data_IF_335876331170
#
_entry.id   IF_335876331170
#
_cell.length_a   1.000
_cell.length_b   1.000
_cell.length_c   1.000
_cell.angle_alpha   90.00
_cell.angle_beta   90.00
_cell.angle_gamma   90.00
#
_symmetry.space_group_name_H-M   'P 1'
#
loop_
_entity.id
_entity.type
_entity.pdbx_description
1 polymer ?
#
# COMPACT_ATOMS: atom_id res chain seq x y z
N UNK A 1 -10.79 -9.08 36.34
CA UNK A 1 -11.29 -8.39 35.10
C UNK A 1 -11.56 -9.94 33.88
N UNK A 2 -11.96 -9.48 33.06
CA UNK A 2 -12.16 -10.85 32.20
C UNK A 2 -10.97 -10.58 31.40
N UNK A 3 -10.45 -11.56 31.03
CA UNK A 3 -9.57 -11.57 30.06
C UNK A 3 -10.07 -11.85 28.91
N UNK A 4 -9.78 -10.73 27.85
CA UNK A 4 -9.91 -10.95 26.83
C UNK A 4 -9.00 -11.34 25.16
N UNK A 5 -8.34 -12.48 25.87
CA UNK A 5 -7.47 -13.20 25.27
C UNK A 5 -8.06 -13.98 24.39
N UNK A 6 -7.69 -14.02 23.41
CA UNK A 6 -8.37 -15.15 22.28
C UNK A 6 -7.19 -16.12 22.00
N UNK A 7 -7.91 -16.99 21.78
CA UNK A 7 -6.93 -18.37 20.94
C UNK A 7 -7.47 -19.00 19.87
N UNK A 8 -7.04 -19.77 19.03
CA UNK A 8 -7.90 -20.46 17.74
C UNK A 8 -7.74 -21.81 18.24
N UNK A 9 -8.78 -22.27 18.46
CA UNK A 9 -8.90 -24.18 18.42
C UNK A 9 -9.91 -24.62 17.40
N UNK A 10 -9.85 -25.73 16.94
CA UNK A 10 -10.22 -26.05 15.55
C UNK A 10 -11.21 -24.98 14.33
N UNK A 11 -10.22 -24.40 13.96
CA UNK A 11 -11.04 -22.83 13.54
C UNK A 11 -12.14 -22.31 14.08
N UNK A 12 -11.75 -22.10 15.51
CA UNK A 12 -12.61 -21.20 16.12
C UNK A 12 -12.00 -20.19 17.67
N UNK A 13 -12.37 -19.09 17.02
CA UNK A 13 -11.89 -18.13 17.68
C UNK A 13 -12.52 -18.52 19.84
N UNK A 14 -11.74 -18.84 20.42
CA UNK A 14 -11.98 -19.52 22.16
C UNK A 14 -11.51 -18.02 22.93
N UNK A 15 -12.87 -17.76 24.31
CA UNK A 15 -11.89 -17.19 25.15
C UNK A 15 -11.27 -17.78 26.35
N UNK A 16 -11.09 -17.21 27.61
CA UNK A 16 -10.43 -17.83 28.32
C UNK A 16 -11.32 -19.05 29.21
N UNK A 17 -12.75 -19.04 28.81
CA UNK A 17 -13.75 -19.54 29.36
C UNK A 17 -13.86 -20.73 28.45
N UNK A 18 -13.26 -21.05 27.20
CA UNK A 18 -13.67 -22.23 26.38
C UNK A 18 -14.58 -21.75 25.90
N UNK A 19 -15.12 -20.38 25.95
CA UNK A 19 -16.72 -20.33 25.08
C UNK A 19 -16.34 -19.70 23.93
N UNK A 20 -16.85 -19.89 22.62
CA UNK A 20 -16.64 -19.46 21.02
C UNK A 20 -17.49 -18.31 20.79
N UNK A 21 -15.97 -17.91 20.48
CA UNK A 21 -16.63 -15.89 20.34
C UNK A 21 -16.84 -16.14 18.66
N UNK A 22 -17.38 -15.05 18.21
CA UNK A 22 -17.99 -14.59 17.29
C UNK A 22 -17.72 -12.93 16.57
N UNK A 23 -16.77 -12.66 16.33
CA UNK A 23 -16.12 -11.21 15.66
C UNK A 23 -17.38 -10.56 14.96
N UNK A 24 -17.67 -10.01 15.03
CA UNK A 24 -19.01 -8.89 14.29
C UNK A 24 -18.53 -7.55 14.95
N UNK A 25 -18.24 -6.95 13.54
CA UNK A 25 -16.78 -5.56 13.87
C UNK A 25 -17.62 -4.56 12.55
N UNK A 26 -16.78 -3.22 12.77
CA UNK A 26 -16.75 -2.24 11.88
C UNK A 26 -14.64 -2.45 11.73
N UNK A 27 -15.04 -1.69 10.76
CA UNK A 27 -13.82 -0.66 10.36
C UNK A 27 -13.24 0.56 11.05
N UNK A 28 -12.47 1.09 11.74
CA UNK A 28 -12.05 2.21 12.49
C UNK A 28 -10.86 2.95 12.16
N UNK A 29 -10.73 3.77 11.31
CA UNK A 29 -12.24 4.40 10.31
C UNK A 29 -11.17 4.79 9.14
N UNK A 30 -12.28 5.55 8.13
CA UNK A 30 -11.75 5.41 6.88
C UNK A 30 -10.64 6.94 6.78
N UNK A 31 -11.16 7.38 7.75
CA UNK A 31 -10.43 9.14 7.80
C UNK A 31 -9.28 8.94 8.31
N UNK A 32 -8.85 8.20 9.23
CA UNK A 32 -7.54 7.58 9.48
C UNK A 32 -6.67 7.54 8.18
N UNK A 33 -6.96 7.35 7.26
CA UNK A 33 -6.17 7.10 5.43
C UNK A 33 -5.56 8.71 5.26
N UNK A 34 -5.94 9.67 5.96
CA UNK A 34 -5.52 10.77 5.23
C UNK A 34 -5.00 11.78 6.62
N UNK A 35 -4.38 12.79 6.40
CA UNK A 35 -3.65 13.34 7.61
C UNK A 35 -4.99 14.29 8.32
N UNK A 36 -5.06 14.37 9.43
CA UNK A 36 -5.78 15.62 10.08
C UNK A 36 -5.10 17.18 9.92
N UNK A 37 -4.27 16.87 10.07
CA UNK A 37 -3.04 18.35 10.13
C UNK A 37 -2.48 18.49 8.56
N UNK A 38 -2.33 19.33 7.91
CA UNK A 38 -3.20 19.94 7.32
C UNK A 38 -4.68 19.11 7.47
N UNK A 39 -5.88 19.62 7.60
CA UNK A 39 -7.28 18.74 6.72
C UNK A 39 -7.30 18.65 5.11
N UNK A 40 -6.66 17.72 4.59
CA UNK A 40 -6.06 17.05 3.51
C UNK A 40 -7.57 16.15 2.71
N UNK A 41 -8.65 16.24 2.71
CA UNK A 41 -9.61 15.46 2.00
C UNK A 41 -9.26 15.81 0.71
N UNK A 42 -9.67 14.21 -0.27
CA UNK A 42 -9.42 14.55 -1.76
C UNK A 42 -9.33 15.30 -2.74
N UNK A 43 -9.91 16.17 -2.70
CA UNK A 43 -10.54 17.00 -3.51
C UNK A 43 -9.76 18.51 -3.04
N UNK A 44 -8.81 18.44 -2.50
CA UNK A 44 -8.01 19.84 -1.94
C UNK A 44 -6.79 20.00 -2.35
N UNK A 45 -6.58 20.45 -3.56
CA UNK A 45 -4.92 20.06 -3.54
C UNK A 45 -4.11 21.18 -3.35
N UNK A 46 -4.14 22.23 -2.17
CA UNK A 46 -3.21 23.01 -2.15
C UNK A 46 -2.51 22.72 -0.52
N UNK A 47 -1.51 22.55 -1.00
CA UNK A 47 -0.36 22.27 0.08
C UNK A 47 -0.08 20.75 -0.05
N UNK A 48 -0.90 19.64 -1.16
CA UNK A 48 -0.97 18.73 -1.05
C UNK A 48 0.32 17.97 -1.02
N UNK A 49 1.49 18.36 -1.86
CA UNK A 49 2.99 17.55 -2.11
C UNK A 49 4.22 17.95 -0.87
N UNK A 50 3.20 18.87 0.28
CA UNK A 50 3.92 19.30 1.40
C UNK A 50 3.96 17.56 2.64
N UNK A 51 4.11 16.12 1.60
CA UNK A 51 4.02 15.40 2.55
C UNK A 51 4.74 14.98 3.74
N UNK A 52 6.14 15.49 3.89
CA UNK A 52 6.49 15.33 4.89
C UNK A 52 6.11 16.00 6.53
N UNK A 53 5.53 16.96 6.11
CA UNK A 53 5.45 17.71 7.28
C UNK A 53 3.40 17.61 7.92
N UNK A 54 3.30 16.49 7.12
CA UNK A 54 1.65 16.20 7.58
C UNK A 54 1.99 15.74 8.73
N UNK A 55 0.51 15.56 9.75
CA UNK A 55 0.17 15.14 10.81
C UNK A 55 -0.68 14.24 10.84
N UNK A 56 -1.20 13.08 12.06
CA UNK A 56 -2.58 12.12 11.68
C UNK A 56 -2.83 12.29 13.40
N UNK A 57 -2.51 13.30 13.90
CA UNK A 57 -2.82 13.14 15.73
C UNK A 57 -4.05 13.78 15.91
N UNK A 58 -5.11 13.37 15.09
CA UNK A 58 -6.79 13.42 15.51
C UNK A 58 -7.27 12.40 14.62
N UNK A 59 -6.14 11.26 14.32
CA UNK A 59 -6.84 9.62 13.94
C UNK A 59 -6.56 8.87 14.54
N UNK A 60 -7.41 7.82 14.55
CA UNK A 60 -8.78 8.03 13.39
C UNK A 60 -10.00 9.03 13.96
N UNK A 61 -9.74 9.45 14.90
CA UNK A 61 -10.95 10.57 15.30
C UNK A 61 -9.91 11.17 17.14
N UNK A 62 -10.29 12.69 17.37
CA UNK A 62 -10.07 13.33 18.58
C UNK A 62 -10.11 12.19 19.46
N UNK A 63 -9.56 12.49 20.79
CA UNK A 63 -9.28 11.26 22.07
C UNK A 63 -10.64 11.70 23.05
N UNK A 64 -11.15 12.53 22.48
CA UNK A 64 -11.77 13.58 23.50
C UNK A 64 -13.44 13.07 22.69
N UNK A 65 -13.46 12.80 21.76
CA UNK A 65 -14.70 12.14 20.63
C UNK A 65 -14.26 10.53 20.90
N UNK A 66 -13.53 10.08 20.96
CA UNK A 66 -13.55 8.12 21.53
C UNK A 66 -14.62 7.46 22.26
N UNK A 67 -15.06 7.81 23.21
CA UNK A 67 -15.84 7.58 24.47
C UNK A 67 -17.13 7.80 23.24
N UNK A 68 -17.11 8.54 23.12
CA UNK A 68 -19.07 9.20 22.17
C UNK A 68 -18.97 7.70 20.94
N UNK A 69 -17.55 7.85 20.15
CA UNK A 69 -17.58 6.59 18.76
C UNK A 69 -17.98 5.64 19.62
N UNK A 70 -16.89 4.98 20.39
CA UNK A 70 -16.92 3.36 21.02
C UNK A 70 -17.85 3.31 21.86
N UNK A 71 -18.86 3.97 22.62
CA UNK A 71 -20.23 4.07 23.32
C UNK A 71 -21.19 3.36 21.95
N UNK A 72 -21.13 4.09 20.72
CA UNK A 72 -22.24 4.03 19.60
C UNK A 72 -21.80 2.50 19.09
N UNK A 73 -20.78 2.14 18.77
CA UNK A 73 -20.12 0.94 18.16
C UNK A 73 -20.81 -0.29 18.98
N UNK A 74 -20.44 0.26 20.47
CA UNK A 74 -20.91 -0.86 21.36
C UNK A 74 -22.72 -1.07 21.33
N UNK A 75 -22.78 0.40 21.39
CA UNK A 75 -24.87 -0.28 21.08
C UNK A 75 -25.18 -0.46 20.44
N UNK A 76 -24.65 -0.49 19.00
CA UNK A 76 -25.11 -1.27 18.01
C UNK A 76 -24.56 -3.01 18.12
N UNK A 77 -24.06 -3.47 19.07
CA UNK A 77 -23.87 -4.62 19.18
C UNK A 77 -22.57 -5.29 18.91
N UNK A 78 -21.51 -4.61 17.92
CA UNK A 78 -20.61 -4.79 17.92
C UNK A 78 -19.54 -5.24 19.10
N UNK A 79 -18.59 -6.04 18.93
CA UNK A 79 -17.48 -6.37 19.99
C UNK A 79 -16.23 -6.37 19.06
N UNK A 80 -15.59 -6.16 17.55
CA UNK A 80 -14.61 -6.18 17.44
C UNK A 80 -14.80 -4.60 16.47
N UNK A 81 -12.89 -4.50 16.27
CA UNK A 81 -12.81 -3.14 15.80
C UNK A 81 -11.40 -3.53 14.79
N UNK A 82 -11.49 -3.40 13.21
CA UNK A 82 -10.08 -3.37 12.51
C UNK A 82 -9.93 -2.02 12.71
N UNK A 83 -8.47 -2.07 13.52
CA UNK A 83 -7.78 -0.54 13.30
C UNK A 83 -7.56 0.12 12.65
N UNK A 84 -7.77 0.74 11.71
CA UNK A 84 -6.69 1.09 10.45
C UNK A 84 -6.30 2.19 10.99
N UNK A 85 -4.68 2.06 10.29
CA UNK A 85 -3.85 3.56 10.59
C UNK A 85 -2.96 3.04 9.42
N UNK A 86 -2.25 4.39 8.91
CA UNK A 86 -1.23 4.08 7.68
C UNK A 86 0.00 4.10 7.81
N UNK A 87 1.17 3.66 6.87
CA UNK A 87 2.48 4.08 7.16
C UNK A 87 2.46 5.22 7.15
N UNK A 88 2.12 6.36 5.86
CA UNK A 88 2.34 7.61 6.23
C UNK A 88 1.93 8.06 7.88
N UNK A 89 1.28 7.70 8.53
CA UNK A 89 1.30 8.00 10.12
C UNK A 89 1.54 7.71 11.15
N UNK A 90 2.69 6.61 10.51
CA UNK A 90 4.13 6.27 11.27
C UNK A 90 5.07 7.15 11.20
N UNK A 91 5.49 7.34 9.71
CA UNK A 91 6.62 7.70 9.32
C UNK A 91 6.52 8.65 7.73
N UNK A 92 5.75 9.54 8.44
CA UNK A 92 5.79 10.82 7.21
C UNK A 92 6.82 11.29 6.80
N UNK A 93 7.50 11.56 7.43
CA UNK A 93 8.46 12.93 7.97
C UNK A 93 10.07 11.92 7.21
N UNK A 94 10.15 11.00 6.54
CA UNK A 94 11.16 10.56 6.34
C UNK A 94 11.71 8.82 6.85
N UNK A 95 12.50 8.23 6.24
CA UNK A 95 13.04 6.85 6.45
C UNK A 95 13.56 6.80 7.56
N UNK A 96 13.14 5.66 9.03
CA UNK A 96 13.03 6.07 9.88
C UNK A 96 12.75 6.88 10.98
N UNK A 97 12.34 7.63 10.51
CA UNK A 97 11.42 9.26 11.86
C UNK A 97 10.07 8.92 11.67
N UNK A 98 10.13 7.69 12.80
CA UNK A 98 8.47 7.87 13.55
C UNK A 98 8.05 8.81 14.17
N UNK A 99 6.81 9.37 14.00
CA UNK A 99 5.84 10.13 14.96
C UNK A 99 5.19 9.52 15.89
N UNK A 100 5.86 9.77 17.48
CA UNK A 100 5.84 9.13 18.48
C UNK A 100 4.16 10.01 19.10
N UNK A 101 4.31 11.08 18.58
CA UNK A 101 2.60 11.89 19.25
C UNK A 101 1.91 11.15 18.22
N UNK A 102 1.99 10.87 17.32
CA UNK A 102 0.23 9.83 16.57
C UNK A 102 0.51 8.42 17.51
N UNK A 103 1.92 7.56 17.79
CA UNK A 103 1.53 6.80 18.34
C UNK A 103 1.50 6.55 19.35
N UNK A 104 1.34 7.53 20.40
CA UNK A 104 0.77 8.64 21.96
C UNK A 104 -0.69 8.64 21.76
N UNK A 105 -1.16 9.15 20.47
CA UNK A 105 -2.93 9.24 20.19
C UNK A 105 -3.28 7.85 20.57
N UNK A 106 -2.63 7.30 19.70
CA UNK A 106 -3.01 5.73 19.34
C UNK A 106 -3.55 4.93 20.36
N UNK A 107 -2.34 4.86 21.23
CA UNK A 107 -2.49 4.29 22.82
C UNK A 107 -3.46 4.74 23.39
N UNK A 108 -3.59 6.47 23.58
CA UNK A 108 -5.02 6.90 24.44
C UNK A 108 -6.14 6.23 23.95
N UNK A 109 -5.99 6.06 22.48
CA UNK A 109 -7.16 5.67 21.75
C UNK A 109 -8.19 4.02 22.17
N UNK A 110 -6.90 3.37 21.88
CA UNK A 110 -6.80 2.25 21.86
C UNK A 110 -7.69 1.81 23.76
N UNK A 111 -6.79 2.30 24.38
CA UNK A 111 -7.25 2.67 26.13
C UNK A 111 -8.62 3.24 26.70
N UNK A 112 -9.15 3.76 25.95
CA UNK A 112 -10.57 4.49 25.89
C UNK A 112 -11.14 2.86 25.24
N UNK A 113 -11.05 2.28 24.07
CA UNK A 113 -11.39 1.19 23.45
C UNK A 113 -11.46 -0.15 24.77
N UNK A 114 -10.94 -0.33 25.38
CA UNK A 114 -10.67 -1.13 26.07
C UNK A 114 -11.93 -1.04 27.20
N UNK A 115 -12.38 0.21 27.59
CA UNK A 115 -13.39 0.58 28.50
C UNK A 115 -14.63 -0.09 27.89
N UNK A 116 -14.80 0.01 26.91
CA UNK A 116 -16.04 -1.31 26.04
C UNK A 116 -15.89 -2.54 25.53
N UNK A 117 -15.06 -3.01 26.10
CA UNK A 117 -14.70 -4.62 25.84
C UNK A 117 -14.77 -4.75 24.62
N UNK A 118 -13.71 -4.26 23.43
CA UNK A 118 -13.48 -4.21 22.02
C UNK A 118 -12.30 -5.93 21.90
N UNK A 119 -12.79 -6.46 20.96
CA UNK A 119 -11.73 -7.28 20.37
C UNK A 119 -10.44 -6.38 19.40
N UNK A 120 -9.70 -5.58 19.13
CA UNK A 120 -8.75 -4.99 18.13
C UNK A 120 -7.71 -5.60 17.02
N UNK A 121 -7.71 -5.61 16.24
CA UNK A 121 -6.58 -6.25 15.67
C UNK A 121 -6.08 -4.53 14.87
N UNK A 122 -4.50 -4.49 14.55
CA UNK A 122 -4.25 -3.11 13.64
C UNK A 122 -4.13 -3.51 12.57
N UNK A 123 -4.72 -2.81 11.67
CA UNK A 123 -4.75 -2.67 10.28
C UNK A 123 -3.68 -1.82 9.89
N UNK A 124 -2.57 -1.97 9.11
CA UNK A 124 -1.47 -1.38 8.39
C UNK A 124 -2.33 -1.07 7.07
N UNK A 125 -3.42 -0.34 6.85
CA UNK A 125 -4.09 0.20 5.25
C UNK A 125 -3.19 0.96 4.68
N UNK A 126 -3.54 0.29 3.42
CA UNK A 126 -3.10 1.01 2.12
C UNK A 126 -4.06 0.76 1.09
N UNK A 127 -4.63 2.14 -0.28
CA UNK A 127 -4.94 1.94 -1.52
C UNK A 127 -4.21 2.18 -2.04
N UNK A 128 -4.22 1.36 -3.05
CA UNK A 128 -3.55 1.74 -4.18
C UNK A 128 -2.06 2.48 -3.95
N UNK A 129 -1.80 2.00 -2.85
CA UNK A 129 0.08 2.30 -2.66
C UNK A 129 0.06 3.79 -1.58
N UNK A 130 -0.65 4.69 -2.15
CA UNK A 130 -0.39 5.93 -1.53
C UNK A 130 -1.37 7.18 -1.94
N UNK A 131 -1.52 8.07 -1.48
CA UNK A 131 -2.32 9.13 -1.42
C UNK A 131 -2.03 9.54 -2.88
N UNK A 132 -1.04 10.39 -2.93
CA UNK A 132 -0.22 10.33 -4.19
C UNK A 132 -0.54 9.92 -5.50
N UNK A 133 -0.46 7.78 -5.20
CA UNK A 133 -1.09 7.38 -6.39
C UNK A 133 -2.61 7.12 -6.36
N UNK A 134 -3.17 7.80 -5.70
CA UNK A 134 -4.92 8.16 -5.54
C UNK A 134 -5.70 7.30 -4.78
N UNK A 135 -4.99 6.78 -3.75
CA UNK A 135 -5.47 5.82 -2.69
C UNK A 135 -5.19 6.24 -1.38
N UNK A 136 -4.31 5.76 -0.54
CA UNK A 136 -3.51 6.23 0.80
C UNK A 136 -2.82 4.87 1.27
N UNK A 137 -1.54 5.04 2.09
CA UNK A 137 -1.13 4.17 2.91
C UNK A 137 0.76 4.32 3.04
N UNK A 138 1.32 4.44 2.12
CA UNK A 138 2.23 4.61 2.29
C UNK A 138 3.17 6.34 2.28
N UNK A 139 4.03 6.90 3.08
CA UNK A 139 4.78 8.17 2.66
C UNK A 139 5.55 8.42 1.74
N UNK A 140 5.06 9.70 0.90
CA UNK A 140 5.39 10.17 0.12
C UNK A 140 7.33 10.06 -0.35
N UNK A 141 7.83 9.83 0.53
CA UNK A 141 9.16 9.28 0.62
C UNK A 141 9.69 8.11 -0.27
N UNK A 142 8.52 7.02 -0.19
CA UNK A 142 8.64 5.61 -0.41
C UNK A 142 8.32 5.99 -2.11
N UNK A 143 7.65 6.84 -2.93
CA UNK A 143 7.59 7.42 -4.21
C UNK A 143 8.95 8.11 -4.80
N UNK A 144 9.51 9.08 -4.22
CA UNK A 144 11.10 8.99 -4.20
C UNK A 144 12.24 7.96 -4.06
N UNK A 145 11.82 7.41 -3.26
CA UNK A 145 12.70 6.27 -3.30
C UNK A 145 13.02 5.55 -4.66
N UNK A 146 11.38 4.85 -5.13
CA UNK A 146 11.23 4.28 -6.73
C UNK A 146 11.57 5.25 -7.88
N UNK A 147 12.33 6.86 -7.46
CA UNK A 147 12.97 7.57 -8.58
C UNK A 147 11.84 8.32 -9.05
N UNK A 148 10.54 8.46 -9.03
CA UNK A 148 9.26 8.80 -9.01
C UNK A 148 9.62 10.21 -8.73
N UNK A 149 8.64 11.13 -9.82
CA UNK A 149 8.19 12.49 -9.37
C UNK A 149 6.62 12.70 -9.00
N UNK A 150 6.18 12.43 -8.21
CA UNK A 150 5.04 12.75 -7.82
C UNK A 150 3.93 13.90 -8.44
N UNK A 151 4.97 15.27 -8.55
CA UNK A 151 3.96 16.08 -8.68
C UNK A 151 3.85 16.32 -10.47
N UNK A 152 4.84 15.14 -11.01
CA UNK A 152 4.58 15.05 -12.72
C UNK A 152 3.77 13.82 -12.90
N UNK A 153 2.74 13.37 -11.90
CA UNK A 153 2.21 11.96 -12.22
C UNK A 153 0.51 12.59 -13.17
N UNK A 154 0.06 14.25 -13.00
CA UNK A 154 -0.91 14.20 -13.06
C UNK A 154 -0.85 14.87 -14.96
N UNK A 155 0.56 15.50 -15.56
CA UNK A 155 0.79 15.49 -16.72
C UNK A 155 0.90 13.86 -17.45
N UNK A 156 1.47 13.35 -16.99
CA UNK A 156 2.14 12.01 -17.65
C UNK A 156 0.93 10.93 -17.42
N UNK A 157 -0.12 11.31 -16.52
CA UNK A 157 -1.19 10.20 -16.06
C UNK A 157 -0.58 8.87 -14.97
N UNK A 158 0.59 9.27 -14.81
CA UNK A 158 1.38 7.86 -14.00
C UNK A 158 0.39 7.50 -12.80
N UNK A 159 -0.46 8.31 -12.40
CA UNK A 159 -1.63 8.29 -11.25
C UNK A 159 -2.63 9.49 -11.72
N UNK A 160 -3.84 9.10 -11.52
CA UNK A 160 -4.94 10.49 -11.60
C UNK A 160 -5.23 10.20 -10.14
N UNK A 161 -4.98 11.21 -9.37
CA UNK A 161 -5.17 11.97 -8.23
C UNK A 161 -6.60 13.01 -8.32
N UNK A 162 -7.71 13.22 -7.01
CA UNK A 162 -8.49 13.79 -7.08
C UNK A 162 -7.70 15.00 -6.96
N UNK A 163 -7.16 15.56 -5.78
CA UNK A 163 -6.50 16.57 -5.54
C UNK A 163 -5.21 17.28 -6.50
N UNK A 164 -5.19 16.71 -7.61
CA UNK A 164 -4.21 17.26 -9.07
C UNK A 164 -5.43 17.29 -10.11
N UNK A 165 -6.67 16.81 -10.11
CA UNK A 165 -7.32 16.33 -11.16
C UNK A 165 -7.78 18.13 -11.46
N UNK A 166 -7.88 18.09 -12.85
CA UNK A 166 -7.94 19.82 -13.55
C UNK A 166 -9.30 20.33 -13.27
N UNK A 167 -10.29 19.40 -12.90
CA UNK A 167 -11.78 20.29 -12.29
C UNK A 167 -12.32 18.98 -11.06
N UNK A 168 -11.87 19.06 -10.12
CA UNK A 168 -12.21 18.59 -9.10
C UNK A 168 -13.64 17.88 -9.09
N UNK A 169 -14.50 19.22 -9.37
CA UNK A 169 -16.19 18.44 -9.12
C UNK A 169 -16.82 17.77 -10.21
N UNK A 170 -15.85 17.59 -11.23
CA UNK A 170 -15.62 16.26 -12.38
C UNK A 170 -14.93 15.24 -12.55
N UNK A 171 -14.23 15.39 -11.05
CA UNK A 171 -13.74 14.22 -11.04
C UNK A 171 -14.48 12.85 -10.79
N UNK A 172 -13.98 10.87 -11.91
CA UNK A 172 -14.85 10.41 -12.09
C UNK A 172 -14.86 9.43 -10.96
N UNK A 173 -16.37 8.92 -10.46
CA UNK A 173 -16.45 8.18 -9.45
C UNK A 173 -16.06 7.01 -9.60
N UNK A 174 -15.42 6.27 -8.41
CA UNK A 174 -14.83 5.08 -8.35
C UNK A 174 -13.80 4.67 -9.48
N UNK A 175 -12.88 6.08 -10.02
CA UNK A 175 -11.44 5.87 -10.83
C UNK A 175 -10.62 5.40 -10.22
N UNK A 176 -10.27 5.45 -8.74
CA UNK A 176 -8.96 5.38 -8.18
C UNK A 176 -9.01 4.07 -7.86
N UNK A 177 -9.32 2.92 -7.98
CA UNK A 177 -8.95 1.59 -8.44
C UNK A 177 -7.81 1.17 -9.54
N UNK A 178 -8.24 2.21 -10.88
CA UNK A 178 -7.53 1.94 -12.09
C UNK A 178 -6.17 2.37 -11.50
N UNK A 179 -5.80 3.05 -11.17
CA UNK A 179 -4.39 3.63 -10.86
C UNK A 179 -3.30 2.28 -10.61
N UNK A 180 -4.34 1.39 -10.24
CA UNK A 180 -3.03 -0.31 -9.88
C UNK A 180 -2.31 -0.40 -11.46
N UNK A 181 -3.20 0.05 -12.61
CA UNK A 181 -2.50 -0.90 -13.48
C UNK A 181 -1.60 1.10 -14.35
N UNK A 182 -1.87 1.91 -13.45
CA UNK A 182 -0.96 2.71 -13.80
C UNK A 182 0.47 3.22 -13.45
N UNK A 183 1.54 3.41 -14.31
CA UNK A 183 3.15 3.19 -14.10
C UNK A 183 3.20 3.47 -12.27
N UNK A 184 2.63 4.47 -11.25
CA UNK A 184 2.93 4.31 -10.21
C UNK A 184 3.67 3.68 -9.51
N UNK A 185 1.86 3.31 -8.91
CA UNK A 185 1.30 1.96 -8.66
C UNK A 185 1.74 0.78 -9.32
N UNK A 186 2.10 0.31 -9.66
CA UNK A 186 2.42 -0.99 -10.80
C UNK A 186 3.80 -0.72 -10.40
N UNK A 187 4.31 0.25 -10.87
CA UNK A 187 6.09 -0.25 -10.73
C UNK A 187 6.30 -0.05 -8.95
N UNK A 188 6.10 0.95 -8.45
CA UNK A 188 6.29 0.61 -6.55
C UNK A 188 5.81 -0.38 -5.93
N UNK A 189 4.60 -1.46 -6.54
CA UNK A 189 4.03 -2.83 -5.83
C UNK A 189 5.19 -3.72 -6.25
N UNK A 190 5.55 -3.58 -7.67
CA UNK A 190 7.00 -4.16 -8.79
C UNK A 190 8.24 -4.05 -7.91
N UNK A 191 8.30 -3.30 -7.67
CA UNK A 191 9.75 -2.92 -6.34
C UNK A 191 9.77 -3.35 -5.56
N UNK A 192 8.82 -3.08 -4.23
CA UNK A 192 8.18 -3.88 -3.23
C UNK A 192 8.18 -5.45 -2.94
N UNK A 193 7.48 -5.84 -3.44
CA UNK A 193 7.10 -7.60 -3.95
C UNK A 193 8.74 -8.57 -4.49
N UNK A 194 8.94 -7.60 -5.88
CA UNK A 194 10.20 -7.96 -6.89
C UNK A 194 10.99 -7.39 -7.24
N UNK A 195 11.57 -6.33 -6.21
CA UNK A 195 12.59 -5.55 -6.72
C UNK A 195 13.76 -6.05 -6.95
N UNK A 196 14.36 -7.74 -6.22
CA UNK A 196 15.53 -7.76 -6.69
C UNK A 196 15.42 -8.65 -8.10
N UNK A 197 14.50 -9.02 -8.47
CA UNK A 197 13.89 -9.96 -9.82
C UNK A 197 14.46 -9.25 -10.56
N UNK A 198 13.05 -8.16 -10.76
CA UNK A 198 13.17 -7.34 -11.76
C UNK A 198 13.37 -5.82 -11.73
N UNK A 199 13.58 -5.26 -10.95
CA UNK A 199 14.80 -4.30 -10.98
C UNK A 199 16.21 -4.06 -9.96
N UNK A 200 16.74 -5.13 -10.41
CA UNK A 200 17.95 -5.34 -9.54
C UNK A 200 19.07 -4.07 -9.53
N UNK A 201 19.25 -3.25 -11.15
CA UNK A 201 19.79 -2.24 -10.40
C UNK A 201 19.31 -1.04 -9.28
N UNK A 202 18.13 -1.27 -9.06
CA UNK A 202 17.45 0.20 -7.88
C UNK A 202 17.97 -0.30 -6.65
N UNK A 203 19.30 0.48 -6.22
CA UNK A 203 19.70 -0.49 -4.93
C UNK A 203 20.18 0.98 -4.55
N UNK A 204 19.71 1.73 -2.95
CA UNK A 204 19.80 2.55 -2.48
C UNK A 204 20.41 2.23 -1.06
N UNK A 205 21.32 2.98 -0.61
CA UNK A 205 22.19 2.66 0.91
C UNK A 205 22.78 1.37 0.77
N UNK A 206 23.52 0.73 -0.48
CA UNK A 206 23.85 -0.44 -0.87
C UNK A 206 22.75 -1.61 -0.64
N UNK A 207 21.62 -1.56 -0.71
CA UNK A 207 20.28 -2.30 -0.39
C UNK A 207 19.44 -2.17 -1.34
N UNK A 208 18.91 -3.76 -2.19
CA UNK A 208 17.82 -3.19 -2.91
C UNK A 208 16.46 -2.52 -2.61
N UNK A 209 15.84 -1.54 -3.60
CA UNK A 209 14.62 -1.05 -3.21
C UNK A 209 13.64 -2.11 -2.99
N UNK A 210 13.68 -3.43 -2.77
CA UNK A 210 12.52 -4.74 -2.15
C UNK A 210 12.77 -4.71 -1.00
N UNK A 211 14.09 -4.47 -0.32
CA UNK A 211 14.61 -4.55 0.93
C UNK A 211 14.42 -3.50 2.01
N UNK A 212 14.40 -2.51 1.01
CA UNK A 212 14.53 -1.19 1.65
C UNK A 212 12.64 -0.74 2.04
N UNK A 213 12.21 -0.98 1.02
CA UNK A 213 10.43 -0.84 1.55
C UNK A 213 10.39 -1.54 2.34
N UNK A 214 10.40 -2.77 2.09
CA UNK A 214 10.05 -3.91 2.87
C UNK A 214 10.54 -3.98 4.15
N UNK A 215 11.68 -3.35 4.75
CA UNK A 215 12.52 -3.30 5.96
C UNK A 215 11.95 -2.06 6.52
N UNK A 216 11.62 -1.16 5.74
CA UNK A 216 11.13 0.59 6.43
C UNK A 216 9.79 -0.24 6.70
N UNK A 217 9.05 -0.53 6.01
CA UNK A 217 7.48 -0.70 6.11
C UNK A 217 7.15 -1.20 7.66
N UNK A 218 8.18 -2.84 7.40
CA UNK A 218 7.80 -3.94 8.70
C UNK A 218 8.66 -2.63 10.22
N UNK A 219 9.52 -2.48 9.83
CA UNK A 219 10.50 -1.25 11.32
C UNK A 219 9.14 -0.48 11.55
N UNK A 220 8.14 0.47 10.50
CA UNK A 220 7.40 1.29 11.35
C UNK A 220 6.35 0.43 12.00
N UNK A 221 5.69 -0.79 11.28
CA UNK A 221 4.90 -1.61 12.11
C UNK A 221 5.20 -2.34 13.17
N UNK A 222 6.49 -2.46 13.92
CA UNK A 222 6.87 -3.47 14.88
C UNK A 222 7.57 -2.29 15.58
N UNK A 223 7.42 -0.87 15.35
CA UNK A 223 7.53 0.11 16.71
C UNK A 223 6.57 0.57 17.07
N UNK A 224 5.08 0.77 16.26
CA UNK A 224 4.28 0.90 16.54
C UNK A 224 4.08 -0.45 17.53
N UNK A 225 3.60 -1.39 17.48
CA UNK A 225 3.81 -2.53 18.06
C UNK A 225 4.93 -2.88 19.80
N UNK A 226 5.98 -2.53 19.25
CA UNK A 226 6.74 -2.07 20.20
C UNK A 226 5.98 -1.47 21.51
N UNK A 227 5.97 0.04 20.82
CA UNK A 227 4.88 0.61 21.96
C UNK A 227 3.70 0.39 22.61
N UNK A 228 2.85 -0.02 21.77
CA UNK A 228 1.81 -0.90 22.48
C UNK A 228 2.22 -2.05 23.43
N UNK A 229 3.25 -2.38 23.29
CA UNK A 229 3.23 -3.58 24.22
C UNK A 229 4.22 -2.80 25.44
N UNK A 230 5.07 -1.85 25.03
CA UNK A 230 5.72 -1.02 26.49
C UNK A 230 4.62 0.06 27.55
N UNK A 231 3.25 -0.14 27.18
CA UNK A 231 2.38 0.76 27.74
C UNK A 231 1.75 -0.55 28.18
N UNK A 232 1.95 -1.46 28.77
CA UNK A 232 1.58 -2.94 29.47
C UNK A 232 0.23 -3.39 29.77
N UNK A 233 -0.43 -2.22 29.32
CA UNK A 233 -2.01 -2.73 29.61
C UNK A 233 -2.74 -2.86 28.52
N UNK A 234 -2.57 -3.22 27.15
CA UNK A 234 -3.25 -3.16 25.46
C UNK A 234 -3.24 -5.07 25.27
N UNK A 235 -1.92 -5.27 24.78
CA UNK A 235 -1.81 -6.79 24.38
C UNK A 235 -2.82 -7.97 24.92
N UNK A 236 -3.87 -8.47 24.43
CA UNK A 236 -4.38 -9.22 25.18
C UNK A 236 -5.62 -8.73 25.66
N UNK A 237 -5.79 -7.77 25.79
CA UNK A 237 -6.70 -7.20 26.74
C UNK A 237 -7.38 -6.63 25.49
N UNK A 238 -7.01 -5.13 25.10
CA UNK A 238 -7.64 -4.89 23.76
C UNK A 238 -7.48 -5.01 22.20
N UNK A 239 -6.08 -5.31 22.20
CA UNK A 239 -5.16 -5.59 21.11
C UNK A 239 -5.09 -7.03 21.25
N UNK A 240 -5.40 -7.66 20.06
CA UNK A 240 -5.57 -9.43 20.10
C UNK A 240 -4.74 -9.59 19.06
N UNK A 241 -4.58 -8.41 17.98
CA UNK A 241 -3.67 -9.14 16.54
C UNK A 241 -3.14 -8.23 15.67
N UNK A 242 -3.02 -8.59 15.01
CA UNK A 242 -2.31 -7.54 13.32
C UNK A 242 -2.55 -8.49 12.74
N UNK A 243 -2.94 -7.26 11.73
CA UNK A 243 -3.17 -7.79 9.78
C UNK A 243 -1.77 -7.68 9.00
N UNK A 244 -1.39 -7.96 8.37
CA UNK A 244 -0.56 -8.10 7.35
C UNK A 244 -0.18 -6.71 6.48
N UNK A 245 -0.96 -6.55 5.16
CA UNK A 245 -0.86 -5.38 4.52
C UNK A 245 -2.78 -5.44 4.04
N UNK A 246 -3.10 -4.38 3.74
CA UNK A 246 -4.25 -4.34 3.49
C UNK A 246 -4.52 -4.42 1.49
N UNK A 247 -5.12 -4.84 1.55
CA UNK A 247 -5.43 -5.88 0.00
C UNK A 247 -4.07 -5.27 -0.78
N UNK A 248 -3.04 -5.87 -0.64
CA UNK A 248 -1.43 -5.86 -1.69
C UNK A 248 -1.60 -6.52 -2.93
N UNK A 249 -1.35 -5.27 -3.83
CA UNK A 249 -0.93 -5.22 -5.31
C UNK A 249 -0.13 -6.11 -5.83
N UNK A 250 0.26 -6.55 -6.32
CA UNK A 250 1.22 -7.57 -7.00
C UNK A 250 2.10 -6.53 -8.01
N UNK A 251 1.56 -5.52 -8.41
CA UNK A 251 2.01 -4.59 -9.27
C UNK A 251 1.66 -5.35 -10.85
N UNK A 252 3.41 -5.42 -10.73
CA UNK A 252 3.69 -6.28 -12.52
C UNK A 252 4.07 -7.67 -12.47
N UNK A 253 4.08 -7.68 -11.26
CA UNK A 253 4.93 -8.99 -11.13
C UNK A 253 4.02 -10.23 -11.69
N UNK A 254 4.27 -11.17 -12.50
CA UNK A 254 3.40 -12.29 -12.95
C UNK A 254 2.61 -11.15 -14.16
N UNK A 255 3.00 -10.31 -14.86
CA UNK A 255 2.20 -9.85 -15.69
C UNK A 255 2.74 -10.20 -17.15
N UNK A 256 1.63 -11.11 -17.60
CA UNK A 256 2.21 -11.62 -18.99
C UNK A 256 2.43 -10.91 -20.51
N UNK A 257 2.18 -10.12 -20.52
CA UNK A 257 1.93 -9.21 -21.64
C UNK A 257 1.95 -7.75 -21.42
N UNK A 258 3.17 -7.04 -21.45
CA UNK A 258 2.31 -5.55 -21.10
C UNK A 258 1.62 -4.66 -22.07
N UNK A 259 2.33 -4.92 -23.40
CA UNK A 259 1.48 -4.44 -24.27
C UNK A 259 -0.17 -4.53 -24.38
N UNK A 260 -1.02 -5.23 -23.16
CA UNK A 260 -2.28 -6.17 -23.61
C UNK A 260 -2.93 -4.77 -21.66
N UNK A 261 -4.53 -4.72 -22.42
CA UNK A 261 -5.08 -4.63 -21.51
C UNK A 261 -5.61 -5.92 -20.49
N UNK A 262 -5.39 -6.84 -19.42
CA UNK A 262 -5.27 -8.18 -19.12
C UNK A 262 -6.73 -8.06 -18.69
N UNK A 263 -7.21 -9.37 -19.09
CA UNK A 263 -8.55 -10.22 -18.62
C UNK A 263 -8.71 -9.93 -16.86
N UNK A 264 -7.70 -10.23 -16.62
CA UNK A 264 -7.90 -9.94 -14.96
C UNK A 264 -8.41 -8.55 -14.26
N UNK A 265 -7.82 -7.49 -15.33
CA UNK A 265 -8.23 -5.49 -15.15
C UNK A 265 -9.85 -5.96 -15.29
N UNK A 266 -10.68 -5.75 -14.77
CA UNK A 266 -12.35 -6.14 -14.32
C UNK A 266 -12.74 -4.33 -13.91
N UNK A 267 -12.32 -3.88 -13.71
CA UNK A 267 -12.46 -2.26 -13.60
C UNK A 267 -12.13 -1.32 -14.54
N UNK A 268 -12.55 -1.01 -15.89
CA UNK A 268 -12.13 -0.07 -16.38
C UNK A 268 -13.10 1.24 -16.29
N UNK A 269 -11.79 2.24 -16.00
CA UNK A 269 -13.19 3.95 -16.44
C UNK A 269 -12.04 5.29 -16.42
N UNK A 270 -12.62 6.02 -16.94
CA UNK A 270 -11.67 6.98 -17.57
C UNK A 270 -10.51 6.40 -18.56
N UNK A 271 -9.56 6.65 -18.83
CA UNK A 271 -8.69 6.75 -19.37
C UNK A 271 -8.21 5.15 -19.27
N UNK A 272 -7.83 4.61 -19.57
CA UNK A 272 -6.88 3.23 -19.53
C UNK A 272 -6.08 2.05 -20.23
N UNK A 273 -4.70 2.84 -20.20
CA UNK A 273 -3.80 2.26 -20.67
C UNK A 273 -3.42 1.04 -20.41
N UNK A 274 -2.45 0.59 -21.90
CA UNK A 274 -2.11 -0.73 -21.18
C UNK A 274 -0.46 -0.15 -20.69
N UNK A 275 0.02 -1.05 -19.72
CA UNK A 275 1.68 -1.12 -18.97
C UNK A 275 2.57 -0.36 -20.42
N UNK A 276 2.54 -0.69 -21.35
CA UNK A 276 3.43 -0.06 -22.31
C UNK A 276 3.11 1.23 -22.57
N UNK A 277 1.94 1.67 -22.85
CA UNK A 277 1.79 3.23 -22.81
C UNK A 277 1.74 4.07 -21.70
N UNK A 278 1.98 3.32 -20.39
CA UNK A 278 2.49 4.15 -19.16
C UNK A 278 3.66 4.24 -19.32
N UNK A 279 4.36 3.50 -19.51
CA UNK A 279 5.86 3.42 -19.88
C UNK A 279 6.28 4.97 -20.48
N UNK A 280 5.88 5.04 -21.95
CA UNK A 280 5.85 5.72 -22.99
C UNK A 280 5.32 7.22 -22.32
N UNK A 281 4.24 7.69 -21.38
CA UNK A 281 3.51 8.88 -21.45
C UNK A 281 4.28 9.22 -20.09
N UNK A 282 4.55 7.88 -18.93
CA UNK A 282 5.39 8.11 -17.93
C UNK A 282 6.89 8.75 -17.90
N UNK A 283 7.26 8.78 -19.67
CA UNK A 283 8.68 9.05 -20.38
C UNK A 283 8.36 10.25 -21.11
N UNK A 284 7.08 10.89 -20.96
CA UNK A 284 7.41 11.88 -21.47
C UNK A 284 6.96 12.09 -22.93
N UNK A 285 6.29 10.87 -23.46
CA UNK A 285 6.16 10.70 -24.88
C UNK A 285 4.52 10.59 -24.74
N UNK A 286 3.70 11.39 -25.75
CA UNK A 286 2.36 11.18 -26.35
C UNK A 286 1.68 9.83 -26.88
N UNK A 287 0.98 9.02 -25.83
CA UNK A 287 -0.01 8.23 -26.56
C UNK A 287 -1.45 8.30 -26.07
N UNK A 288 -2.03 7.32 -27.83
CA UNK A 288 -3.27 8.13 -27.35
C UNK A 288 -3.61 6.56 -26.22
N UNK A 289 -4.84 6.56 -25.85
CA UNK A 289 -4.86 5.61 -24.66
C UNK A 289 -6.58 5.24 -25.34
N UNK A 290 -7.31 3.60 -24.34
CA UNK A 290 -8.46 3.68 -24.31
C UNK A 290 -9.09 3.97 -23.61
N UNK A 291 -10.46 4.92 -23.86
CA UNK A 291 -11.11 5.48 -22.48
C UNK A 291 -12.36 4.71 -22.48
N UNK A 292 -12.60 4.27 -21.03
CA UNK A 292 -13.88 3.36 -20.83
C UNK A 292 -15.32 4.34 -19.59
N UNK A 293 -15.87 3.36 -20.07
CA UNK A 293 -16.89 3.19 -18.96
C UNK A 293 -18.04 2.44 -18.02
N UNK A 294 -18.48 2.72 -17.16
CA UNK A 294 -18.87 1.18 -16.42
C UNK A 294 -20.73 0.92 -16.69
N UNK A 295 -21.07 0.31 -17.00
CA UNK A 295 -22.83 0.10 -17.31
C UNK A 295 -23.18 -1.06 -16.33
N UNK A 296 -24.23 -1.31 -16.29
CA UNK A 296 -24.78 -2.39 -15.71
C UNK A 296 -24.65 -4.18 -16.25
N UNK A 297 -23.49 -4.18 -17.34
CA UNK A 297 -23.44 -5.54 -17.78
C UNK A 297 -21.32 -5.35 -17.59
N UNK A 298 -20.68 -4.69 -16.74
CA UNK A 298 -19.61 -4.16 -17.04
C UNK A 298 -19.26 -3.10 -17.37
N UNK A 299 -17.31 -2.77 -17.67
CA UNK A 299 -16.88 -1.79 -18.61
C UNK A 299 -17.19 -1.77 -20.24
N UNK A 300 -17.49 -1.05 -20.87
CA UNK A 300 -17.45 -0.98 -21.85
C UNK A 300 -16.71 0.44 -22.88
N UNK A 301 -16.07 0.21 -23.83
CA UNK A 301 -15.29 1.29 -24.25
C UNK A 301 -16.07 2.34 -25.05
N UNK A 302 -15.67 3.67 -24.85
CA UNK A 302 -16.40 4.81 -24.97
C UNK A 302 -15.63 5.62 -25.90
N UNK A 303 -14.35 5.38 -26.37
CA UNK A 303 -13.63 6.19 -27.12
C UNK A 303 -11.98 5.95 -27.24
N UNK A 304 -11.48 6.85 -27.47
CA UNK A 304 -9.99 7.06 -27.18
C UNK A 304 -9.46 8.99 -27.11
N UNK A 305 -8.47 8.77 -25.76
CA UNK A 305 -8.07 10.34 -25.58
C UNK A 305 -6.82 10.23 -25.70
N UNK A 306 -5.79 11.33 -26.42
CA UNK A 306 -4.52 11.88 -26.38
C UNK A 306 -4.17 11.79 -24.84
N UNK A 307 -2.74 11.25 -24.22
CA UNK A 307 -2.39 11.36 -22.73
C UNK A 307 -0.97 12.03 -23.44
N UNK A 308 -0.55 13.79 -23.57
CA UNK A 308 0.30 14.10 -24.08
C UNK A 308 1.14 15.15 -23.03
N UNK A 309 2.41 14.58 -21.72
CA UNK A 309 3.18 14.91 -21.15
C UNK A 309 3.88 16.15 -21.49
N UNK A 310 3.81 16.84 -22.82
CA UNK A 310 4.68 17.58 -23.53
C UNK A 310 6.33 17.67 -22.99
N UNK A 311 6.82 15.98 -23.19
CA UNK A 311 7.82 16.21 -22.89
C UNK A 311 8.47 15.34 -20.93
N UNK A 312 7.04 16.19 -20.34
CA UNK A 312 7.69 16.26 -18.28
C UNK A 312 7.00 14.59 -18.42
N UNK A 313 8.11 13.88 -17.01
CA UNK A 313 8.77 12.41 -16.89
C UNK A 313 7.97 12.51 -15.55
N UNK A 314 7.74 11.39 -15.72
CA UNK A 314 7.03 10.84 -14.21
C UNK A 314 8.29 10.17 -13.24
N UNK A 315 9.37 10.46 -13.75
CA UNK A 315 10.43 10.11 -12.89
C UNK A 315 11.08 11.01 -12.71
N UNK A 316 11.83 11.14 -11.63
CA UNK A 316 12.44 12.14 -10.92
C UNK A 316 13.75 12.89 -12.36
N UNK A 317 14.44 13.44 -12.30
CA UNK A 317 15.55 14.51 -12.95
C UNK A 317 16.64 14.00 -12.84
N UNK A 318 17.50 13.53 -14.01
CA UNK A 318 18.50 13.27 -13.35
C UNK A 318 19.75 13.72 -12.29
N UNK A 319 19.81 15.14 -12.10
CA UNK A 319 19.80 16.02 -11.12
C UNK A 319 19.27 16.45 -9.83
N UNK A 320 18.46 15.35 -9.87
CA UNK A 320 17.34 15.44 -8.66
C UNK A 320 18.11 15.25 -7.04
N UNK A 321 18.45 15.90 -6.01
CA UNK A 321 19.08 15.71 -4.56
C UNK A 321 18.47 15.19 -3.80
N UNK A 322 18.95 14.32 -3.46
CA UNK A 322 18.56 13.02 -2.90
C UNK A 322 19.14 13.38 -1.40
N UNK A 323 19.18 14.18 -1.22
CA UNK A 323 19.84 14.93 0.21
C UNK A 323 18.72 15.03 1.02
N UNK A 324 17.29 15.56 0.58
CA UNK A 324 16.34 15.81 0.91
C UNK A 324 15.86 14.44 2.34
N UNK A 325 16.20 12.98 1.86
CA UNK A 325 15.88 12.21 3.08
C UNK A 325 17.44 11.09 3.13
N UNK A 326 18.33 11.96 2.73
CA UNK A 326 19.82 11.20 3.23
C UNK A 326 20.41 10.16 2.61
N UNK A 327 19.24 9.56 1.34
CA UNK A 327 20.09 8.26 0.94
C UNK A 327 20.88 8.45 0.14
N UNK A 328 21.79 7.65 -0.71
CA UNK A 328 22.50 7.64 -2.04
C UNK A 328 21.99 6.42 -2.60
N UNK A 329 22.23 6.66 -4.33
CA UNK A 329 21.47 5.53 -4.63
C UNK A 329 23.05 4.78 -5.40
N UNK A 330 22.96 3.69 -6.11
CA UNK A 330 23.91 2.88 -6.37
C UNK A 330 24.33 3.47 -7.92
N UNK A 331 25.37 4.07 -8.51
CA UNK A 331 26.05 4.47 -9.81
C UNK A 331 25.05 3.92 -11.41
N UNK A 332 24.51 2.85 -10.57
CA UNK A 332 23.68 1.79 -11.73
C UNK A 332 22.49 2.70 -11.77
N UNK A 333 22.20 2.85 -11.08
CA UNK A 333 20.55 3.48 -10.87
C UNK A 333 20.68 5.40 -11.36
N UNK A 334 20.41 5.01 -12.73
CA UNK A 334 20.44 6.46 -13.62
C UNK A 334 18.95 7.33 -12.76
N UNK A 335 18.94 8.03 -12.68
CA UNK A 335 18.17 9.19 -12.33
C UNK A 335 17.44 9.89 -13.58
N UNK A 336 16.18 10.59 -13.94
CA UNK A 336 16.04 11.14 -15.40
C UNK A 336 15.68 10.10 -16.71
N UNK A 337 15.89 8.68 -16.08
CA UNK A 337 15.59 7.42 -16.97
C UNK A 337 14.55 6.63 -16.22
N UNK A 338 13.47 6.28 -17.22
CA UNK A 338 12.68 5.00 -17.32
C UNK A 338 13.77 3.96 -16.69
N UNK A 339 12.99 4.03 -15.54
CA UNK A 339 13.79 2.30 -14.74
C UNK A 339 13.63 1.32 -15.58
N UNK A 340 12.71 1.24 -16.20
CA UNK A 340 11.74 -0.92 -16.86
C UNK A 340 12.84 -0.29 -18.12
N UNK A 341 13.53 0.56 -18.71
CA UNK A 341 14.39 1.06 -20.08
C UNK A 341 15.73 0.72 -19.43
N UNK A 342 16.07 0.71 -18.35
CA UNK A 342 17.22 0.16 -17.90
C UNK A 342 17.65 -0.97 -17.21
N UNK A 343 16.13 -1.31 -17.40
CA UNK A 343 16.54 -3.13 -17.75
C UNK A 343 15.67 -3.75 -18.82
N UNK A 344 16.24 -2.92 -20.21
CA UNK A 344 15.77 -3.87 -21.37
C UNK A 344 14.30 -3.81 -21.49
N UNK A 345 13.44 -3.36 -21.17
CA UNK A 345 12.62 -3.81 -21.09
C UNK A 345 11.43 -3.42 -22.53
N UNK A 346 12.01 -1.51 -22.93
CA UNK A 346 12.04 -1.26 -24.23
C UNK A 346 13.36 0.00 -24.21
N UNK A 347 13.20 0.48 -25.60
CA UNK A 347 14.29 1.08 -26.17
C UNK A 347 13.73 2.94 -26.15
N UNK A 348 14.05 3.58 -25.20
CA UNK A 348 13.97 4.60 -25.32
C UNK A 348 13.93 6.02 -26.83
N UNK A 349 15.10 5.35 -26.94
CA UNK A 349 15.57 5.94 -28.55
C UNK A 349 14.46 5.82 -30.13
N UNK A 350 14.03 4.75 -29.68
CA UNK A 350 13.31 4.19 -31.10
C UNK A 350 11.62 4.12 -30.45
N UNK A 351 11.74 4.23 -29.20
CA UNK A 351 10.15 3.94 -28.50
C UNK A 351 9.51 2.63 -28.72
N UNK A 352 10.64 1.88 -28.54
CA UNK A 352 10.15 0.01 -29.31
C UNK A 352 10.13 -0.76 -28.26
N UNK A 353 9.09 -1.34 -27.73
CA UNK A 353 8.61 -2.34 -26.84
C UNK A 353 9.69 -3.62 -27.16
N UNK A 354 11.46 -4.07 -26.09
CA UNK A 354 11.86 -4.92 -26.61
C UNK A 354 11.46 -6.60 -25.81
N UNK A 355 10.87 -6.28 -24.72
CA UNK A 355 10.74 -7.14 -23.98
C UNK A 355 9.10 -7.03 -23.24
N UNK A 356 8.26 -7.54 -24.11
CA UNK A 356 7.00 -7.34 -23.64
C UNK A 356 6.32 -8.46 -22.34
N UNK A 357 6.97 -9.42 -22.41
CA UNK A 357 6.89 -10.32 -21.00
C UNK A 357 8.14 -10.30 -19.86
N UNK A 358 8.54 -9.41 -19.37
CA UNK A 358 9.71 -9.14 -18.92
C UNK A 358 9.58 -10.00 -17.32
N UNK A 359 7.78 -9.71 -16.73
CA UNK A 359 7.50 -9.86 -16.02
C UNK A 359 7.06 -11.33 -15.36
N UNK A 360 6.57 -11.96 -16.10
CA UNK A 360 6.13 -13.10 -16.88
C UNK A 360 6.46 -13.96 -16.36
N UNK A 361 7.92 -14.29 -15.90
CA UNK A 361 8.44 -15.70 -15.09
C UNK A 361 9.34 -14.62 -13.91
N UNK A 362 9.59 -15.98 -13.14
CA UNK A 362 11.07 -15.63 -11.82
C UNK A 362 12.28 -15.76 -12.92
N UNK A 363 13.25 -14.80 -12.77
CA UNK A 363 14.24 -14.96 -14.19
C UNK A 363 15.49 -15.91 -13.70
N UNK A 364 15.34 -16.49 -12.29
CA UNK A 364 16.24 -17.32 -11.66
C UNK A 364 15.65 -18.57 -11.98
N UNK A 365 14.52 -18.94 -11.61
CA UNK A 365 13.94 -20.59 -12.13
C UNK A 365 13.21 -20.67 -13.45
N UNK A 366 12.86 -19.91 -14.23
CA UNK A 366 12.26 -20.04 -15.32
C UNK A 366 10.77 -19.79 -15.52
N UNK A 367 10.06 -20.54 -14.12
CA UNK A 367 8.98 -20.37 -13.91
C UNK A 367 8.10 -19.30 -13.82
N UNK A 368 7.06 -19.71 -15.40
CA UNK A 368 5.49 -18.98 -15.42
C UNK A 368 5.33 -18.71 -13.92
N UNK A 369 4.98 -16.82 -13.34
CA UNK A 369 3.97 -16.24 -12.36
C UNK A 369 2.78 -15.99 -12.85
N UNK A 370 1.89 -17.04 -12.05
CA UNK A 370 0.46 -17.06 -11.84
C UNK A 370 0.08 -16.33 -10.81
N UNK A 371 -1.41 -15.96 -10.25
CA UNK A 371 -1.76 -15.80 -9.21
C UNK A 371 -1.16 -16.65 -7.71
N UNK A 372 -1.36 -17.77 -7.80
CA UNK A 372 -0.47 -18.89 -7.15
C UNK A 372 0.41 -18.84 -6.69
N UNK A 373 1.20 -18.28 -7.48
CA UNK A 373 2.38 -18.49 -7.73
C UNK A 373 3.24 -17.16 -7.30
N UNK A 374 2.53 -15.93 -7.28
CA UNK A 374 2.61 -14.85 -6.66
C UNK A 374 2.59 -14.90 -5.20
N UNK A 375 1.61 -15.24 -4.34
CA UNK A 375 0.74 -15.63 -3.41
C UNK A 375 2.04 -16.08 -2.37
N UNK A 376 2.23 -17.61 -3.37
CA UNK A 376 3.33 -18.79 -2.47
C UNK A 376 4.55 -18.00 -2.47
N UNK A 377 5.36 -17.23 -3.06
CA UNK A 377 6.44 -16.94 -3.30
C UNK A 377 6.91 -15.59 -2.87
N UNK A 378 6.62 -14.36 -3.55
CA UNK A 378 7.15 -12.98 -3.82
C UNK A 378 5.94 -12.61 -2.20
N UNK A 379 4.71 -12.94 -2.09
CA UNK A 379 3.69 -12.00 -0.93
C UNK A 379 4.17 -13.26 0.31
N UNK A 380 4.28 -14.45 0.00
CA UNK A 380 5.03 -14.72 2.10
C UNK A 380 6.30 -14.48 2.12
N UNK A 381 7.01 -14.09 0.71
CA UNK A 381 8.63 -13.91 1.37
C UNK A 381 8.12 -12.29 2.78
N UNK A 382 7.21 -11.08 2.06
CA UNK A 382 7.38 -10.27 2.23
C UNK A 382 5.97 -10.54 4.36
N UNK A 383 5.17 -11.51 4.41
CA UNK A 383 4.39 -11.59 5.12
C UNK A 383 5.22 -12.36 5.95
N UNK A 384 6.35 -13.45 6.20
CA UNK A 384 7.28 -13.64 6.89
C UNK A 384 8.16 -12.64 7.87
N UNK A 385 8.81 -11.70 6.95
CA UNK A 385 9.34 -10.67 7.25
C UNK A 385 8.46 -9.59 8.28
N UNK A 386 6.96 -9.57 7.69
CA UNK A 386 6.45 -8.85 8.53
C UNK A 386 6.03 -10.02 10.25
N UNK A 387 5.70 -10.76 10.45
CA UNK A 387 5.34 -11.92 11.10
C UNK A 387 6.43 -12.23 11.75
N UNK A 388 7.61 -12.23 11.52
CA UNK A 388 9.07 -12.48 12.66
C UNK A 388 9.44 -11.02 13.04
N UNK A 389 8.77 -10.05 12.53
CA UNK A 389 9.04 -8.53 13.67
C UNK A 389 8.03 -8.67 14.61
N UNK A 390 6.94 -8.70 14.35
CA UNK A 390 5.39 -8.38 14.99
C UNK A 390 5.92 -9.45 16.24
N UNK A 391 5.85 -11.08 16.09
CA UNK A 391 5.46 -11.57 17.07
C UNK A 391 6.80 -11.52 18.45
N UNK A 392 7.85 -11.75 17.66
CA UNK A 392 8.48 -11.16 19.08
C UNK A 392 8.14 -10.48 20.47
N UNK A 393 7.72 -9.16 19.91
CA UNK A 393 6.88 -8.11 20.31
C UNK A 393 5.74 -8.47 21.43
N UNK A 394 4.74 -9.01 20.37
CA UNK A 394 3.51 -9.53 20.84
C UNK A 394 3.19 -10.92 20.90
N UNK A 395 3.48 -11.81 21.56
CA UNK A 395 3.69 -13.13 21.46
C UNK A 395 2.80 -13.61 21.55
N UNK A 396 1.34 -13.52 21.74
CA UNK A 396 0.04 -14.16 21.70
C UNK A 396 -0.62 -13.71 20.83
N UNK A 397 -0.51 -12.53 19.63
CA UNK A 397 -1.42 -12.10 18.98
C UNK A 397 -1.70 -13.16 18.12
N UNK A 398 -3.02 -12.97 17.40
CA UNK A 398 -3.53 -13.49 16.23
C UNK A 398 -2.71 -12.62 15.20
N UNK A 399 -2.39 -13.49 13.89
CA UNK A 399 -1.88 -12.69 12.74
C UNK A 399 -2.65 -12.99 11.63
N UNK A 400 -3.19 -12.23 11.38
CA UNK A 400 -4.33 -11.71 10.19
C UNK A 400 -3.35 -11.75 9.00
N UNK A 401 -3.37 -12.78 8.16
CA UNK A 401 -3.09 -13.00 7.02
C UNK A 401 -3.92 -12.41 5.59
N UNK A 402 -3.82 -10.78 5.12
CA UNK A 402 -4.73 -10.76 3.70
C UNK A 402 -3.23 -10.29 2.79
N UNK A 403 -3.69 -11.68 1.68
CA UNK A 403 -3.37 -11.89 0.34
C UNK A 403 -3.96 -11.12 -0.91
N UNK A 404 -3.65 -11.15 -1.90
CA UNK A 404 -4.17 -10.41 -2.93
C UNK A 404 -5.81 -10.50 -2.76
N UNK A 405 -6.09 -9.45 -3.31
CA UNK A 405 -7.99 -9.31 -3.08
C UNK A 405 -8.33 -10.56 -4.32
N UNK A 406 -9.45 -11.10 -3.85
CA UNK A 406 -10.40 -12.54 -5.11
C UNK A 406 -8.86 -13.45 -5.51
N UNK A 407 -8.20 -13.65 -4.97
CA UNK A 407 -7.25 -14.19 -4.99
C UNK A 407 -7.26 -15.87 -4.52
N UNK A 408 -6.56 -16.60 -4.77
CA UNK A 408 -6.26 -18.08 -3.61
C UNK A 408 -5.81 -17.71 -2.24
N UNK A 409 -6.03 -18.43 -0.98
CA UNK A 409 -4.61 -18.17 -0.11
C UNK A 409 -3.52 -18.61 -0.12
N UNK A 410 -2.50 -18.34 0.21
CA UNK A 410 -1.11 -19.39 0.63
C UNK A 410 -1.47 -20.26 0.88
N UNK A 411 -0.65 -21.29 0.74
CA UNK A 411 -0.53 -22.89 0.48
C UNK A 411 0.43 -23.03 1.99
N UNK A 412 0.02 -22.58 3.17
CA UNK A 412 0.68 -22.76 4.19
C UNK A 412 0.70 -24.16 5.33
N UNK A 413 -0.70 -24.91 4.98
CA UNK A 413 -0.56 -25.39 5.49
C UNK A 413 0.28 -26.64 5.67
N UNK A 414 0.80 -27.25 7.13
CA UNK A 414 2.01 -28.19 6.80
C UNK A 414 3.57 -27.84 6.94
N UNK A 415 3.57 -26.16 6.14
CA UNK A 415 4.61 -25.82 6.15
C UNK A 415 5.44 -25.10 7.50
N UNK A 416 6.21 -24.48 7.92
CA UNK A 416 7.06 -23.67 8.54
C UNK A 416 6.16 -22.27 9.07
N UNK A 417 4.77 -22.16 7.98
CA UNK A 417 4.06 -21.01 8.23
C UNK A 417 2.88 -21.49 8.72
N UNK A 418 2.98 -23.00 8.45
CA UNK A 418 1.23 -22.88 9.64
C UNK A 418 1.22 -22.74 10.93
N UNK A 419 0.25 -21.88 11.75
CA UNK A 419 0.19 -21.68 12.91
C UNK A 419 -0.79 -22.11 13.08
N UNK A 420 -0.43 -23.32 14.44
CA UNK A 420 -1.39 -24.91 14.95
C UNK A 420 -2.42 -24.11 15.36
#
# INVERSE_FOLDING_TARGET
>A
MSSFRLTIEDGQFRDSYGRQVVLRGLNVAADAKLPSEPDQPSHIGHDFFDGDNVKFHNRPFPKDEAHVHFSRIKRYGYNTIRYIFTWEAIEAAGPGRYDEEWIQHTIEVLRIAKDYGFYIFMDPHQDVWSRFCGGSGAPMWTIYACGLNPQSFSATEAAIVHNTYPKPEEFPKMIWSTNYWRLAAATIFTMYFGGKDFAPKCIINGINIQDFLQGHFVAACAHLAKRIHEAGDLENDVVIGWESMNEPGCGLVGYQDISVIPNAQKLKKGSCPTIWQTLLTGSGRACEVDTWDMGGMGPYKVGRSLVDPHGEMAWLPADYDDSRYGWKRDEGWKLGECVWAQHGVWDPKTDTLVNKNYFAKNPNTGKSIDHPEFTNTYFMHSYRLYRDAIRPIHKNCIMLMQYPTLELPPQIKGTEDDDP
#
